data_IF_109394463153
#
_entry.id   IF_109394463153
#
_cell.length_a   1.000
_cell.length_b   1.000
_cell.length_c   1.000
_cell.angle_alpha   90.00
_cell.angle_beta   90.00
_cell.angle_gamma   90.00
#
_symmetry.space_group_name_H-M   'P 1'
#
loop_
_entity.id
_entity.type
_entity.pdbx_description
1 polymer ?
#
# COMPACT_ATOMS: atom_id res chain seq x y z
N UNK A 1 14.97 -1.91 4.21
CA UNK A 1 13.96 -1.72 3.75
C UNK A 1 13.59 -1.84 2.64
N UNK A 2 14.06 -1.78 1.50
CA UNK A 2 12.96 -1.76 -0.07
C UNK A 2 12.84 -2.63 0.00
N UNK A 3 12.71 -4.31 0.33
CA UNK A 3 12.84 -5.43 -0.10
C UNK A 3 11.36 -6.20 1.11
N UNK A 4 11.14 -5.75 2.06
CA UNK A 4 10.63 -6.05 3.21
C UNK A 4 9.15 -5.67 3.15
N UNK A 5 9.31 -3.59 2.95
CA UNK A 5 8.09 -3.49 2.72
C UNK A 5 7.20 -4.22 1.58
N UNK A 6 7.50 -4.38 0.33
CA UNK A 6 6.58 -4.39 -0.44
C UNK A 6 6.20 -6.15 -0.45
N UNK A 7 6.77 -6.71 0.03
CA UNK A 7 6.45 -8.06 0.46
C UNK A 7 5.17 -8.17 1.55
N UNK A 8 5.42 -7.20 2.83
CA UNK A 8 4.15 -7.24 3.85
C UNK A 8 3.23 -6.23 3.46
N UNK A 9 3.47 -5.34 2.46
CA UNK A 9 2.44 -4.42 1.63
C UNK A 9 1.62 -5.62 0.57
N UNK A 10 1.89 -6.27 -0.05
CA UNK A 10 1.26 -7.46 -0.96
C UNK A 10 0.18 -8.19 -0.14
N UNK A 11 1.01 -8.59 1.54
CA UNK A 11 0.17 -10.09 1.53
C UNK A 11 -1.10 -9.19 2.83
N UNK A 12 -0.97 -8.10 2.98
CA UNK A 12 -1.83 -7.17 3.51
C UNK A 12 -2.63 -7.15 2.31
N UNK A 13 -2.45 -6.33 1.52
CA UNK A 13 -3.26 -6.11 0.31
C UNK A 13 -4.05 -7.11 -0.58
N UNK A 14 -3.83 -8.55 -0.01
CA UNK A 14 -4.72 -9.73 -0.35
C UNK A 14 -6.14 -9.76 0.99
N UNK A 15 -5.86 -8.83 1.72
CA UNK A 15 -7.14 -9.27 3.00
C UNK A 15 -8.21 -8.62 1.89
N UNK A 16 -9.60 -9.07 2.43
CA UNK A 16 -10.71 -8.86 1.65
C UNK A 16 -11.64 -7.73 3.20
N UNK A 17 -12.37 -6.45 2.81
CA UNK A 17 -12.88 -6.19 3.85
C UNK A 17 -13.63 -7.22 5.08
N UNK A 18 -13.85 -8.33 4.57
CA UNK A 18 -14.57 -8.82 5.72
C UNK A 18 -13.61 -10.17 6.62
N UNK A 19 -12.41 -10.37 5.19
CA UNK A 19 -11.08 -10.87 6.14
C UNK A 19 -10.47 -9.42 7.48
N UNK A 20 -10.47 -8.23 6.51
CA UNK A 20 -9.89 -7.21 7.85
C UNK A 20 -10.46 -7.52 9.60
N UNK A 21 -11.72 -8.18 9.28
CA UNK A 21 -12.45 -8.10 10.74
C UNK A 21 -12.23 -9.56 11.57
N UNK A 22 -11.69 -10.09 10.36
CA UNK A 22 -11.01 -11.28 11.10
C UNK A 22 -10.11 -11.65 11.91
N UNK A 23 -9.83 -12.58 12.99
CA UNK A 23 -9.11 -12.42 13.92
C UNK A 23 -7.94 -13.24 13.69
N UNK A 24 -6.46 -12.32 13.48
CA UNK A 24 -5.34 -13.10 13.34
C UNK A 24 -5.06 -14.43 14.89
N UNK A 25 -3.83 -15.04 14.91
CA UNK A 25 -3.34 -15.64 15.82
C UNK A 25 -3.22 -14.78 17.42
N UNK A 26 -2.85 -13.63 17.15
CA UNK A 26 -2.62 -12.26 18.61
C UNK A 26 -3.81 -12.42 18.99
N UNK A 27 -4.74 -12.60 18.74
CA UNK A 27 -6.38 -11.96 19.23
C UNK A 27 -6.63 -10.72 18.56
N UNK A 28 -5.82 -9.89 17.95
CA UNK A 28 -6.40 -9.17 17.16
C UNK A 28 -6.71 -9.14 15.87
N UNK A 29 -7.69 -8.52 15.42
CA UNK A 29 -8.02 -8.33 13.82
C UNK A 29 -7.28 -7.94 12.64
N UNK A 30 -6.98 -8.06 11.71
CA UNK A 30 -6.07 -8.01 10.48
C UNK A 30 -6.32 -6.19 10.38
N UNK A 31 -7.65 -5.63 10.62
CA UNK A 31 -7.37 -4.33 10.44
C UNK A 31 -6.77 -3.60 11.47
N UNK A 32 -6.78 -3.93 12.64
CA UNK A 32 -6.15 -3.75 14.17
C UNK A 32 -4.71 -3.52 13.87
N UNK A 33 -4.28 -5.24 13.43
CA UNK A 33 -2.91 -5.11 12.85
C UNK A 33 -2.11 -3.98 12.53
N UNK A 34 -3.08 -4.24 10.65
CA UNK A 34 -2.57 -3.02 9.61
C UNK A 34 -2.41 -1.56 10.42
N UNK A 35 -3.46 -1.23 11.35
CA UNK A 35 -3.10 0.47 12.01
C UNK A 35 -2.19 0.37 12.74
N UNK A 36 -2.44 -0.67 13.61
CA UNK A 36 -0.97 -0.32 14.72
C UNK A 36 0.34 -0.31 13.91
N UNK A 37 0.83 -1.17 12.78
CA UNK A 37 1.89 -1.16 11.71
C UNK A 37 1.99 0.41 11.44
N UNK A 38 0.83 1.35 10.83
CA UNK A 38 0.83 2.25 10.17
C UNK A 38 1.07 3.72 11.47
N UNK A 39 0.59 3.22 12.68
CA UNK A 39 1.06 3.60 13.68
C UNK A 39 2.37 3.79 14.20
N UNK A 40 2.98 2.97 14.12
CA UNK A 40 4.66 2.57 14.26
C UNK A 40 5.49 3.32 13.39
N UNK A 41 5.43 3.57 12.33
CA UNK A 41 5.80 4.24 10.90
C UNK A 41 5.78 5.66 11.15
N UNK A 42 4.53 6.07 11.77
CA UNK A 42 4.48 7.97 12.00
C UNK A 42 5.36 8.06 13.26
N UNK A 43 5.35 6.80 14.64
CA UNK A 43 6.24 7.07 16.11
C UNK A 43 7.59 7.18 15.07
N UNK A 44 8.15 6.47 14.39
CA UNK A 44 9.64 6.46 13.99
C UNK A 44 10.05 7.61 13.14
N UNK A 45 8.56 8.15 12.33
CA UNK A 45 9.13 9.20 11.32
C UNK A 45 9.20 10.92 12.18
N UNK A 46 8.45 10.42 13.22
CA UNK A 46 8.75 11.16 14.61
C UNK A 46 9.27 11.40 14.99
N UNK A 47 10.23 10.38 15.51
CA UNK A 47 11.54 10.22 16.78
C UNK A 47 12.67 10.51 15.60
N UNK A 48 12.52 9.88 14.72
CA UNK A 48 13.78 10.78 13.47
C UNK A 48 13.53 11.94 12.88
N UNK A 49 12.51 12.60 12.91
CA UNK A 49 12.53 14.07 13.04
C UNK A 49 12.79 14.82 14.10
N UNK A 50 12.61 14.43 15.47
CA UNK A 50 13.19 15.13 16.40
C UNK A 50 14.42 14.85 16.37
N UNK A 51 15.03 13.43 16.58
CA UNK A 51 16.01 13.45 16.52
C UNK A 51 17.45 14.51 15.28
N UNK A 52 16.67 14.51 14.37
CA UNK A 52 17.01 15.35 13.31
C UNK A 52 17.53 16.78 13.45
N UNK A 53 16.53 17.37 14.09
CA UNK A 53 16.25 18.57 14.53
C UNK A 53 16.93 18.88 15.47
N UNK A 54 17.01 18.37 16.87
CA UNK A 54 17.75 18.30 18.52
C UNK A 54 18.76 18.09 18.35
N UNK A 55 19.12 16.48 17.16
CA UNK A 55 20.03 15.74 17.75
C UNK A 55 20.08 14.86 18.92
N UNK A 56 18.71 14.98 19.61
CA UNK A 56 18.31 13.99 20.84
C UNK A 56 17.75 12.87 20.43
N UNK A 57 18.12 11.57 20.81
CA UNK A 57 17.33 10.30 20.76
C UNK A 57 16.09 9.85 21.92
N UNK A 58 15.96 10.96 22.56
CA UNK A 58 14.85 10.88 23.57
C UNK A 58 13.85 12.06 22.93
N UNK A 59 12.65 11.87 22.91
CA UNK A 59 11.10 12.90 22.20
C UNK A 59 11.95 14.24 23.51
N UNK A 60 11.89 15.19 22.96
CA UNK A 60 11.54 16.26 23.55
C UNK A 60 10.54 16.61 24.13
N UNK A 61 10.51 16.72 25.72
CA UNK A 61 9.41 16.80 26.25
C UNK A 61 8.02 17.34 26.00
N UNK A 62 8.04 18.37 25.30
CA UNK A 62 8.18 19.71 25.12
C UNK A 62 6.80 19.75 23.90
N UNK A 63 7.13 19.52 22.35
CA UNK A 63 6.18 19.43 21.71
C UNK A 63 4.48 19.44 21.77
N UNK A 64 3.68 20.07 22.61
CA UNK A 64 2.51 19.09 22.36
C UNK A 64 1.86 19.03 20.92
N UNK A 65 2.18 20.12 20.11
CA UNK A 65 1.14 20.59 18.78
C UNK A 65 1.94 18.86 17.76
N UNK A 66 3.01 18.93 17.68
CA UNK A 66 3.63 17.43 17.06
C UNK A 66 2.84 16.53 17.59
N UNK A 67 2.56 16.32 19.31
CA UNK A 67 2.19 15.12 19.34
C UNK A 67 0.78 15.16 19.06
N UNK A 68 -0.08 16.48 18.80
CA UNK A 68 -1.57 16.70 18.92
C UNK A 68 -1.58 16.58 17.35
N UNK A 69 -0.89 16.36 16.35
CA UNK A 69 -0.65 16.18 14.60
C UNK A 69 -0.31 14.74 14.71
N UNK A 70 0.25 13.98 15.28
CA UNK A 70 1.03 12.75 15.42
C UNK A 70 -0.81 11.82 15.68
N UNK A 71 -1.17 12.33 17.15
CA UNK A 71 -2.61 11.08 17.74
C UNK A 71 -3.74 11.93 16.31
N UNK A 72 -4.12 13.00 16.26
CA UNK A 72 -4.74 13.46 14.95
C UNK A 72 -4.73 12.13 13.84
N UNK A 73 -3.56 11.76 13.50
CA UNK A 73 -2.94 11.19 11.96
C UNK A 73 -3.37 9.46 12.37
N UNK A 74 -3.27 9.23 13.47
CA UNK A 74 -3.62 8.17 13.88
C UNK A 74 -5.11 8.00 14.12
N UNK A 75 -6.10 9.13 14.49
CA UNK A 75 -7.15 9.06 14.57
C UNK A 75 -7.82 8.60 15.79
N UNK A 76 -7.12 8.72 17.01
CA UNK A 76 -7.03 8.67 18.78
C UNK A 76 -7.93 10.01 18.83
N UNK A 77 -8.50 9.36 19.54
CA UNK A 77 -9.97 10.59 20.64
C UNK A 77 -9.01 11.25 21.79
N UNK A 78 -9.52 12.39 22.24
CA UNK A 78 -8.32 13.49 22.87
C UNK A 78 -8.67 12.95 24.78
N UNK A 79 -9.18 11.51 24.85
CA UNK A 79 -8.95 11.25 26.28
C UNK A 79 -8.29 9.70 26.06
N UNK A 80 -7.90 9.20 24.91
CA UNK A 80 -6.28 8.31 24.43
C UNK A 80 -5.27 9.28 24.60
N UNK A 81 -5.36 10.84 24.81
CA UNK A 81 -3.46 10.83 24.56
C UNK A 81 -3.67 11.45 25.93
N UNK A 82 -4.46 11.97 26.90
CA UNK A 82 -3.95 11.81 28.10
C UNK A 82 -3.28 10.94 28.98
N UNK A 83 -3.93 9.52 28.45
CA UNK A 83 -3.69 8.18 28.55
C UNK A 83 -2.02 8.05 28.33
N UNK A 84 -1.33 8.47 27.15
CA UNK A 84 -0.33 8.25 26.30
C UNK A 84 0.28 8.88 26.09
N UNK A 85 0.27 10.20 26.72
CA UNK A 85 1.11 10.88 27.01
C UNK A 85 1.86 11.18 28.51
N UNK A 86 1.44 10.34 29.16
CA UNK A 86 1.81 9.80 30.87
C UNK A 86 2.98 9.01 31.08
N UNK A 87 3.06 8.06 31.50
CA UNK A 87 4.44 7.16 31.71
C UNK A 87 4.19 6.26 30.47
N UNK A 88 5.50 6.39 29.31
CA UNK A 88 5.17 5.41 28.07
C UNK A 88 4.71 4.03 28.38
N UNK A 89 4.16 3.66 27.43
CA UNK A 89 3.59 2.71 28.01
C UNK A 89 2.76 1.94 26.56
N UNK A 90 3.94 0.93 25.99
CA UNK A 90 3.68 0.50 24.99
C UNK A 90 2.04 -0.28 24.36
N UNK A 91 1.73 -1.57 25.44
CA UNK A 91 0.41 -2.48 25.71
C UNK A 91 -0.94 -0.94 25.35
N UNK A 92 -0.41 -0.01 26.16
CA UNK A 92 -1.67 1.05 26.60
C UNK A 92 -2.08 1.71 24.66
N UNK A 93 -0.74 2.11 24.27
CA UNK A 93 -0.46 2.55 22.64
C UNK A 93 -1.22 1.71 21.45
N UNK A 94 -0.68 0.10 22.14
CA UNK A 94 -1.07 -0.40 21.14
C UNK A 94 -2.79 -0.93 20.85
N UNK A 95 -2.73 -0.94 21.98
CA UNK A 95 -4.49 -1.31 22.31
C UNK A 95 -5.51 0.06 21.85
N UNK A 96 -5.04 1.02 22.06
CA UNK A 96 -5.55 2.64 21.95
C UNK A 96 -5.69 2.58 20.51
N UNK A 97 -4.35 2.47 19.43
CA UNK A 97 -4.65 2.60 18.16
C UNK A 97 -5.18 1.36 17.69
N UNK A 98 -4.83 -0.19 18.13
CA UNK A 98 -5.97 -1.08 17.62
C UNK A 98 -7.64 -0.52 17.48
N UNK A 99 -8.28 -0.40 18.51
CA UNK A 99 -9.24 0.38 18.78
C UNK A 99 -9.99 1.22 18.02
N UNK A 100 -8.94 2.19 17.64
CA UNK A 100 -9.06 3.65 16.23
C UNK A 100 -9.18 3.00 15.21
N UNK A 101 -8.86 2.10 15.04
CA UNK A 101 -8.28 1.61 13.72
C UNK A 101 -9.94 0.66 13.35
N UNK A 102 -10.41 -0.06 14.21
CA UNK A 102 -11.87 -0.59 14.24
C UNK A 102 -12.68 0.59 13.37
N UNK A 103 -12.65 1.97 13.38
CA UNK A 103 -13.27 2.45 12.54
C UNK A 103 -12.84 2.85 11.19
N UNK A 104 -11.88 2.95 10.69
CA UNK A 104 -11.67 2.33 9.53
C UNK A 104 -11.93 1.55 8.81
N UNK A 105 -12.57 2.61 7.27
CA UNK A 105 -12.69 1.38 6.00
C UNK A 105 -11.56 0.89 5.51
N UNK A 106 -11.53 0.19 4.66
CA UNK A 106 -10.15 -0.66 3.80
C UNK A 106 -9.55 0.52 3.59
N UNK A 107 -10.60 1.71 2.70
CA UNK A 107 -9.62 2.61 1.80
C UNK A 107 -8.76 3.92 2.88
N UNK A 108 -9.33 3.73 3.76
CA UNK A 108 -8.77 4.65 5.08
C UNK A 108 -7.59 4.20 5.65
N UNK A 109 -7.82 2.94 5.88
CA UNK A 109 -6.68 2.18 6.63
C UNK A 109 -5.56 2.11 5.58
N UNK A 110 -5.92 1.44 4.28
CA UNK A 110 -4.55 1.14 3.42
C UNK A 110 -3.68 2.48 2.93
N UNK A 111 -4.83 3.56 3.25
CA UNK A 111 -4.17 4.90 2.89
C UNK A 111 -3.20 5.48 3.81
N UNK A 112 -3.66 5.53 5.22
CA UNK A 112 -2.85 5.36 6.17
C UNK A 112 -1.32 4.53 6.61
N UNK A 113 -1.64 3.24 6.06
CA UNK A 113 -0.54 2.74 5.57
C UNK A 113 0.14 2.97 4.62
N UNK A 114 0.36 3.34 3.65
CA UNK A 114 0.77 3.65 2.57
C UNK A 114 1.47 5.11 2.94
N UNK A 115 0.52 5.90 3.17
CA UNK A 115 0.98 7.00 4.00
C UNK A 115 1.45 7.35 4.96
N UNK A 116 2.16 6.72 5.72
CA UNK A 116 2.62 6.55 7.23
C UNK A 116 4.43 5.99 6.56
N UNK A 117 4.15 4.66 5.57
CA UNK A 117 5.50 4.36 4.87
C UNK A 117 6.40 5.13 4.25
N UNK A 118 5.38 5.95 3.49
CA UNK A 118 5.82 7.16 2.80
C UNK A 118 6.84 8.43 3.47
N UNK A 119 6.01 8.55 4.45
CA UNK A 119 6.30 9.48 5.50
C UNK A 119 7.56 9.42 6.13
N UNK A 120 7.90 7.46 6.67
CA UNK A 120 8.80 7.13 7.05
C UNK A 120 10.39 7.31 6.31
N UNK A 121 10.02 7.19 4.78
CA UNK A 121 11.11 7.30 4.43
C UNK A 121 11.66 8.22 3.83
N UNK A 122 10.40 9.41 3.52
CA UNK A 122 11.17 11.02 3.71
C UNK A 122 12.13 11.34 4.35
N UNK A 123 11.44 11.07 5.76
CA UNK A 123 11.95 11.35 6.88
C UNK A 123 13.65 11.14 6.82
N UNK A 124 13.99 9.19 6.53
CA UNK A 124 15.02 8.43 6.56
C UNK A 124 15.52 9.07 5.51
N UNK A 125 15.39 9.21 3.87
CA UNK A 125 15.98 10.31 2.80
C UNK A 125 17.10 11.81 3.59
N UNK A 126 16.12 11.81 4.21
CA UNK A 126 16.83 13.42 4.76
C UNK A 126 17.53 13.02 6.29
N UNK A 127 17.96 12.20 6.42
CA UNK A 127 19.09 11.79 7.39
C UNK A 127 20.35 12.69 6.75
N UNK A 128 21.32 12.99 7.29
CA UNK A 128 22.73 12.90 7.16
C UNK A 128 24.25 11.74 7.40
N UNK A 129 24.91 11.68 6.43
CA UNK A 129 25.52 10.22 7.13
C UNK A 129 26.19 10.24 8.45
N UNK A 130 26.29 11.65 8.98
CA UNK A 130 26.39 11.77 10.39
C UNK A 130 25.34 11.02 11.42
N UNK A 131 23.75 12.06 10.90
CA UNK A 131 23.14 11.19 11.85
C UNK A 131 22.38 10.08 11.56
N UNK A 132 22.91 9.22 10.62
CA UNK A 132 22.45 7.99 10.83
C UNK A 132 23.68 7.41 11.54
N UNK A 133 24.97 7.66 11.41
CA UNK A 133 25.98 6.83 12.09
C UNK A 133 26.25 7.25 13.61
N UNK A 134 25.59 8.50 13.84
CA UNK A 134 25.55 8.82 15.23
C UNK A 134 24.97 8.10 16.64
N UNK A 135 25.06 7.90 18.17
CA UNK A 135 24.52 7.70 19.26
C UNK A 135 24.13 5.77 18.77
N UNK A 136 25.55 5.27 18.52
CA UNK A 136 25.42 4.04 18.89
C UNK A 136 25.71 3.44 20.19
N UNK A 137 24.85 2.02 20.22
CA UNK A 137 24.37 1.69 21.35
C UNK A 137 24.42 -0.18 20.81
N UNK A 138 25.10 -0.58 21.53
CA UNK A 138 25.07 -2.23 21.27
C UNK A 138 25.52 -2.59 19.72
N UNK A 139 26.02 -2.11 19.05
CA UNK A 139 26.64 -1.90 17.83
C UNK A 139 25.17 -1.94 16.84
N UNK A 140 24.48 -0.55 17.39
CA UNK A 140 23.44 -0.21 16.50
C UNK A 140 23.45 1.16 16.39
N UNK A 141 23.53 2.15 15.60
CA UNK A 141 22.98 3.66 15.52
C UNK A 141 21.72 3.50 16.16
N UNK A 142 20.91 4.89 16.80
CA UNK A 142 19.44 5.17 17.06
C UNK A 142 18.68 5.24 15.74
N UNK A 143 19.33 5.59 14.71
CA UNK A 143 18.61 5.77 13.53
C UNK A 143 18.34 4.81 12.89
N UNK A 144 19.03 3.98 12.93
CA UNK A 144 18.62 2.00 12.38
C UNK A 144 18.08 1.35 13.30
N UNK A 145 18.47 1.87 15.13
CA UNK A 145 17.22 0.88 15.83
C UNK A 145 15.92 1.14 15.30
N UNK A 146 15.49 2.31 15.44
CA UNK A 146 14.00 2.69 15.17
C UNK A 146 13.62 2.42 14.14
N UNK A 147 14.34 2.64 12.62
CA UNK A 147 13.79 2.18 11.55
C UNK A 147 13.87 0.40 11.63
N UNK A 148 14.88 -0.17 11.94
CA UNK A 148 14.29 -1.40 11.88
C UNK A 148 13.16 -1.92 12.71
N UNK A 149 13.51 -1.73 14.80
CA UNK A 149 12.22 -1.84 15.25
C UNK A 149 11.19 -1.89 15.11
N UNK A 150 10.70 -0.03 14.67
CA UNK A 150 9.61 0.28 13.91
C UNK A 150 8.80 0.04 12.63
N UNK A 151 9.59 -0.67 11.62
CA UNK A 151 9.47 -0.82 10.58
C UNK A 151 9.65 -2.67 10.13
N UNK A 152 11.02 -2.49 9.17
CA UNK A 152 11.38 -3.61 8.35
C UNK A 152 11.74 -5.16 9.79
N UNK A 153 11.68 -4.71 10.54
CA UNK A 153 12.50 -5.59 11.68
C UNK A 153 11.11 -5.94 12.40
N UNK A 154 9.70 -5.28 12.21
CA UNK A 154 8.58 -5.75 12.96
C UNK A 154 7.49 -6.27 12.03
N UNK A 155 7.74 -6.41 10.58
CA UNK A 155 7.12 -6.96 9.55
C UNK A 155 7.36 -8.66 9.65
N UNK A 156 8.14 -8.91 9.97
CA UNK A 156 8.04 -10.50 10.15
C UNK A 156 7.43 -11.10 11.57
N UNK A 157 7.24 -10.30 12.25
CA UNK A 157 6.14 -10.59 13.39
C UNK A 157 4.69 -11.04 12.95
N UNK A 158 3.93 -10.33 12.15
CA UNK A 158 2.66 -10.31 10.99
C UNK A 158 3.48 -11.41 10.06
N UNK A 159 4.33 -12.32 9.30
CA UNK A 159 4.23 -12.65 8.33
C UNK A 159 3.81 -14.26 8.60
N UNK A 160 3.41 -14.65 9.93
CA UNK A 160 2.81 -15.93 9.76
C UNK A 160 1.46 -15.66 9.61
N UNK A 161 1.03 -14.08 10.62
CA UNK A 161 -0.87 -13.97 10.50
C UNK A 161 -1.23 -13.88 8.85
N UNK A 162 -0.14 -13.24 7.94
CA UNK A 162 -0.65 -12.80 6.62
C UNK A 162 -0.48 -13.76 5.92
N UNK A 163 0.24 -14.84 6.04
CA UNK A 163 0.34 -16.04 5.03
C UNK A 163 -0.36 -16.95 4.96
N UNK A 164 -1.44 -17.13 6.27
CA UNK A 164 -2.73 -17.69 6.46
C UNK A 164 -4.22 -17.36 5.36
N UNK A 165 -3.85 -15.90 4.74
CA UNK A 165 -4.77 -15.25 4.24
C UNK A 165 -4.56 -14.81 2.49
N UNK A 166 -3.20 -14.94 2.47
CA UNK A 166 -2.47 -14.67 1.42
C UNK A 166 -3.48 -15.82 0.32
N UNK A 167 -3.50 -15.26 -0.77
CA UNK A 167 -4.10 -16.22 -1.83
C UNK A 167 -3.22 -17.77 -1.87
N UNK A 168 -3.70 -18.76 -2.10
CA UNK A 168 -2.76 -20.03 -2.08
C UNK A 168 -2.77 -20.68 -3.35
N UNK A 169 -3.78 -20.29 -4.06
CA UNK A 169 -4.50 -20.93 -5.93
C UNK A 169 -4.60 -19.23 -6.98
N UNK A 170 -4.19 -19.34 -8.06
CA UNK A 170 -4.82 -18.74 -8.95
C UNK A 170 -6.86 -18.64 -8.83
N UNK A 171 -7.04 -19.60 -8.51
CA UNK A 171 -8.48 -19.09 -8.40
C UNK A 171 -8.79 -18.31 -7.35
N UNK A 172 -8.48 -18.46 -6.14
CA UNK A 172 -8.39 -17.62 -4.94
C UNK A 172 -7.53 -16.05 -5.50
N UNK A 173 -6.44 -15.79 -6.44
CA UNK A 173 -6.36 -14.43 -6.85
C UNK A 173 -7.14 -13.89 -7.83
N UNK A 174 -7.43 -14.61 -8.50
CA UNK A 174 -8.61 -14.45 -9.56
C UNK A 174 -10.03 -13.63 -9.07
N UNK A 175 -10.66 -14.44 -7.88
CA UNK A 175 -11.48 -14.35 -7.16
C UNK A 175 -12.29 -13.42 -6.61
N UNK A 176 -10.45 -13.16 -5.97
CA UNK A 176 -10.32 -11.78 -5.72
C UNK A 176 -10.01 -10.39 -6.52
N UNK A 177 -9.32 -10.37 -7.36
CA UNK A 177 -9.48 -9.26 -8.54
C UNK A 177 -10.66 -9.47 -8.91
N UNK A 178 -11.31 -10.64 -9.23
CA UNK A 178 -13.55 -9.53 -9.83
C UNK A 178 -13.62 -9.10 -9.13
N UNK A 179 -13.72 -9.36 -7.61
CA UNK A 179 -14.56 -8.30 -6.75
C UNK A 179 -14.33 -6.91 -6.66
N UNK A 180 -13.01 -6.78 -6.45
CA UNK A 180 -12.62 -5.40 -7.07
C UNK A 180 -12.47 -4.76 -8.22
N UNK A 181 -12.27 -5.46 -9.29
CA UNK A 181 -12.80 -5.38 -10.60
C UNK A 181 -14.36 -4.98 -10.92
N UNK A 182 -15.53 -5.67 -9.98
CA UNK A 182 -16.74 -5.01 -10.31
C UNK A 182 -17.20 -3.63 -9.61
N UNK A 183 -16.24 -3.17 -8.58
CA UNK A 183 -16.34 -2.04 -7.90
C UNK A 183 -15.99 -0.94 -9.00
N UNK A 184 -14.24 -0.96 -9.09
CA UNK A 184 -13.98 -0.39 -10.27
C UNK A 184 -14.97 -0.05 -12.01
N UNK A 185 -14.98 -1.15 -12.55
CA UNK A 185 -15.80 -1.37 -13.70
C UNK A 185 -17.23 -0.61 -13.42
N UNK A 186 -17.70 -0.34 -12.22
CA UNK A 186 -18.89 0.03 -11.90
C UNK A 186 -18.44 1.81 -11.71
N UNK A 187 -17.92 2.00 -11.07
CA UNK A 187 -17.04 3.57 -11.18
C UNK A 187 -16.90 4.12 -12.68
N UNK A 188 -16.31 3.60 -13.66
CA UNK A 188 -16.44 3.76 -14.87
C UNK A 188 -17.72 3.54 -16.04
N UNK A 189 -18.48 2.81 -15.35
CA UNK A 189 -19.76 3.19 -16.22
C UNK A 189 -21.12 3.89 -15.58
N UNK A 190 -20.67 4.28 -14.48
CA UNK A 190 -21.37 5.38 -14.32
C UNK A 190 -21.29 6.77 -14.60
N UNK A 191 -19.80 7.24 -15.39
CA UNK A 191 -19.09 7.68 -15.44
C UNK A 191 -19.87 7.74 -17.03
N UNK A 192 -20.18 6.92 -17.73
CA UNK A 192 -20.54 6.95 -19.12
C UNK A 192 -19.74 6.70 -19.83
N UNK A 193 -20.37 6.95 -21.69
CA UNK A 193 -19.54 6.92 -22.55
C UNK A 193 -18.77 8.85 -22.83
N UNK A 194 -20.05 9.21 -22.43
CA UNK A 194 -19.66 10.74 -22.95
C UNK A 194 -19.22 11.43 -21.74
N UNK A 195 -18.98 10.94 -20.38
CA UNK A 195 -17.98 11.45 -19.43
C UNK A 195 -16.72 10.98 -19.93
N UNK A 196 -15.93 10.05 -20.38
CA UNK A 196 -14.66 9.66 -20.20
C UNK A 196 -13.93 10.51 -21.54
N UNK A 197 -14.22 11.73 -22.09
CA UNK A 197 -13.59 13.05 -22.83
C UNK A 197 -13.32 13.96 -21.45
N UNK A 198 -14.05 13.87 -20.48
CA UNK A 198 -13.73 14.79 -19.31
C UNK A 198 -12.81 14.74 -18.35
N UNK A 199 -12.07 15.45 -17.97
CA UNK A 199 -10.37 15.38 -17.15
C UNK A 199 -10.67 15.93 -16.03
N UNK A 200 -9.84 14.49 -15.47
CA UNK A 200 -9.15 14.44 -14.25
C UNK A 200 -8.25 15.70 -13.56
N UNK A 201 -8.34 15.49 -12.23
CA UNK A 201 -7.50 16.68 -11.57
C UNK A 201 -6.27 16.98 -12.00
N UNK A 202 -6.00 15.87 -12.20
CA UNK A 202 -4.36 15.72 -12.68
C UNK A 202 -4.24 16.01 -14.64
N UNK A 203 -5.13 16.35 -14.58
CA UNK A 203 -5.23 16.80 -16.32
C UNK A 203 -5.69 15.70 -17.53
N UNK A 204 -5.34 14.72 -17.13
CA UNK A 204 -6.02 13.32 -17.99
C UNK A 204 -7.40 13.40 -18.45
N UNK A 205 -7.45 13.01 -19.26
CA UNK A 205 -9.05 12.77 -19.25
C UNK A 205 -9.55 11.22 -18.86
N UNK A 206 -10.60 11.05 -18.60
CA UNK A 206 -10.68 9.64 -17.87
C UNK A 206 -11.08 8.51 -19.03
N UNK A 207 -10.95 9.00 -20.29
CA UNK A 207 -10.61 7.77 -21.71
C UNK A 207 -8.88 7.52 -21.03
N UNK A 208 -8.18 8.51 -21.29
CA UNK A 208 -6.70 8.21 -20.63
C UNK A 208 -6.02 7.44 -19.91
N UNK A 209 -7.26 7.51 -18.49
CA UNK A 209 -7.09 7.13 -17.54
C UNK A 209 -7.35 5.30 -17.41
N UNK A 210 -8.59 5.28 -18.63
CA UNK A 210 -8.93 3.81 -18.93
C UNK A 210 -7.64 3.48 -19.43
N UNK A 211 -7.15 4.03 -20.47
CA UNK A 211 -5.79 3.49 -21.17
C UNK A 211 -4.87 3.17 -20.62
N UNK A 212 -4.58 3.73 -19.68
CA UNK A 212 -3.34 3.79 -18.52
C UNK A 212 -3.97 2.20 -18.35
N UNK A 213 -5.12 1.94 -17.46
CA UNK A 213 -5.40 0.70 -16.88
C UNK A 213 -5.42 -0.59 -17.65
N UNK A 214 -6.02 -0.27 -18.83
CA UNK A 214 -5.48 -1.24 -19.79
C UNK A 214 -4.30 -1.85 -20.12
N UNK A 215 -3.53 -0.77 -20.19
CA UNK A 215 -1.98 -1.12 -20.24
C UNK A 215 -1.59 -1.88 -19.04
N UNK A 216 -1.57 -1.79 -18.15
CA UNK A 216 -1.62 -2.43 -16.93
C UNK A 216 -1.76 -3.98 -16.89
N UNK A 217 -3.15 -4.09 -17.62
CA UNK A 217 -3.70 -5.39 -17.58
C UNK A 217 -3.36 -6.52 -18.56
N UNK A 218 -3.15 -5.53 -19.56
CA UNK A 218 -2.10 -6.49 -20.46
C UNK A 218 -0.58 -6.71 -20.12
N UNK A 219 -0.06 -5.78 -19.21
CA UNK A 219 1.34 -6.12 -18.57
C UNK A 219 1.37 -7.37 -17.42
N UNK A 220 0.55 -8.05 -17.27
CA UNK A 220 0.28 -8.82 -16.32
C UNK A 220 0.17 -9.97 -16.92
N UNK A 221 -0.32 -10.89 -18.09
CA UNK A 221 0.04 -11.41 -18.63
C UNK A 221 1.40 -11.77 -19.08
N UNK A 222 2.12 -10.85 -19.71
CA UNK A 222 3.47 -10.54 -19.94
C UNK A 222 4.32 -10.89 -19.12
N UNK A 223 4.25 -10.41 -18.15
CA UNK A 223 5.16 -10.35 -16.64
C UNK A 223 5.15 -11.86 -16.31
N UNK A 224 4.09 -12.32 -16.25
CA UNK A 224 3.78 -13.99 -15.57
C UNK A 224 4.58 -14.66 -16.58
N UNK A 225 4.97 -14.87 -17.72
CA UNK A 225 5.17 -15.63 -18.94
C UNK A 225 7.07 -15.12 -18.90
N UNK A 226 7.09 -13.38 -18.78
CA UNK A 226 8.49 -13.38 -18.45
C UNK A 226 9.16 -13.79 -17.19
N UNK A 227 8.33 -14.29 -15.96
CA UNK A 227 8.96 -14.49 -14.79
C UNK A 227 8.94 -16.38 -14.66
N UNK A 228 7.81 -16.60 -15.69
CA UNK A 228 8.41 -18.48 -16.17
C UNK A 228 9.58 -18.92 -16.84
N UNK A 229 9.84 -18.00 -17.87
CA UNK A 229 10.73 -17.73 -18.61
C UNK A 229 12.58 -17.60 -17.77
N UNK A 230 12.21 -16.54 -16.54
CA UNK A 230 13.46 -16.43 -15.66
C UNK A 230 14.11 -15.20 -16.32
N UNK A 231 13.23 -14.47 -17.00
CA UNK A 231 13.83 -13.35 -17.83
C UNK A 231 13.10 -11.76 -17.50
N UNK A 232 12.37 -11.95 -16.29
CA UNK A 232 11.04 -10.82 -15.64
C UNK A 232 12.87 -9.89 -15.29
N UNK A 233 12.10 -8.75 -15.65
CA UNK A 233 13.02 -7.19 -15.43
C UNK A 233 11.87 -6.36 -14.38
N UNK A 234 11.77 -6.07 -13.19
CA UNK A 234 11.02 -5.09 -12.45
C UNK A 234 11.24 -3.70 -13.03
N UNK A 235 10.11 -2.97 -13.31
CA UNK A 235 10.67 -1.45 -13.28
C UNK A 235 10.95 -1.39 -12.28
N UNK A 236 12.19 -0.11 -12.63
CA UNK A 236 13.06 -0.19 -11.34
C UNK A 236 13.43 1.82 -11.13
N UNK A 237 12.49 2.27 -11.75
CA UNK A 237 11.81 3.90 -11.80
C UNK A 237 10.57 4.49 -11.70
N UNK A 238 10.38 5.56 -10.77
CA UNK A 238 9.20 6.26 -11.53
C UNK A 238 8.81 6.71 -12.81
N UNK A 239 10.51 7.30 -13.73
CA UNK A 239 10.28 7.47 -14.64
C UNK A 239 10.22 6.42 -15.45
N UNK A 240 10.58 5.22 -15.26
CA UNK A 240 9.99 4.00 -16.35
C UNK A 240 8.67 3.88 -15.83
N UNK A 241 7.55 4.03 -15.03
CA UNK A 241 6.88 3.98 -14.93
C UNK A 241 6.48 4.84 -15.40
N UNK A 242 5.81 6.23 -15.78
CA UNK A 242 5.61 7.62 -16.26
C UNK A 242 5.76 7.11 -17.82
N UNK A 243 6.71 6.74 -18.20
CA UNK A 243 7.17 6.11 -19.33
C UNK A 243 6.40 5.28 -20.29
N UNK A 244 6.14 4.25 -19.01
CA UNK A 244 5.01 3.01 -19.84
C UNK A 244 3.07 3.85 -19.40
N UNK A 245 3.09 4.23 -18.67
CA UNK A 245 1.98 4.80 -18.71
C UNK A 245 1.66 5.87 -19.92
N UNK A 246 2.70 6.80 -20.38
CA UNK A 246 2.53 7.85 -21.40
C UNK A 246 2.59 6.86 -22.52
N UNK A 247 3.00 6.14 -23.13
CA UNK A 247 2.98 4.91 -24.17
C UNK A 247 1.70 3.73 -24.25
N UNK A 248 1.05 3.63 -22.97
CA UNK A 248 -0.06 3.32 -22.58
C UNK A 248 -1.47 3.66 -23.48
N UNK A 249 -1.38 5.25 -23.22
CA UNK A 249 -2.27 6.44 -23.32
C UNK A 249 -2.24 6.77 -24.97
N UNK A 250 -0.92 7.52 -25.34
CA UNK A 250 -0.56 7.33 -26.56
C UNK A 250 -1.00 6.11 -27.85
N UNK A 251 -0.83 4.83 -27.41
CA UNK A 251 -1.32 3.78 -28.23
C UNK A 251 -2.44 3.66 -28.48
N UNK A 252 -3.40 4.41 -27.76
CA UNK A 252 -4.87 4.28 -27.65
C UNK A 252 -5.55 5.76 -28.04
N UNK A 253 -4.80 7.10 -28.42
CA UNK A 253 -4.87 8.39 -29.13
C UNK A 253 -6.42 8.08 -29.83
N UNK A 254 -6.32 7.28 -30.89
CA UNK A 254 -7.57 7.18 -31.69
C UNK A 254 -8.52 6.20 -31.65
N UNK A 255 -8.37 5.88 -30.44
CA UNK A 255 -9.51 4.63 -29.84
C UNK A 255 -10.78 5.57 -29.38
N UNK A 256 -11.80 5.36 -30.23
CA UNK A 256 -12.68 5.96 -29.29
C UNK A 256 -13.55 5.18 -27.81
N UNK A 257 -14.34 6.28 -27.11
CA UNK A 257 -14.33 5.72 -25.77
C UNK A 257 -15.18 4.29 -25.80
N UNK A 258 -16.58 3.89 -26.39
CA UNK A 258 -16.53 2.67 -26.61
C UNK A 258 -16.07 1.62 -26.94
N UNK A 259 -14.76 1.64 -27.82
CA UNK A 259 -14.01 0.76 -28.24
C UNK A 259 -12.81 0.89 -26.79
N UNK A 260 -12.81 1.39 -26.08
CA UNK A 260 -11.42 1.71 -25.56
C UNK A 260 -12.33 0.91 -24.10
N UNK A 261 -13.52 0.96 -23.78
CA UNK A 261 -14.54 0.00 -22.89
C UNK A 261 -14.39 -1.56 -23.23
N UNK A 262 -14.60 -1.48 -24.53
CA UNK A 262 -14.47 -2.95 -25.04
C UNK A 262 -13.36 -3.85 -24.95
N UNK A 263 -11.98 -2.92 -25.18
CA UNK A 263 -10.76 -3.18 -24.55
C UNK A 263 -10.30 -3.51 -23.50
N UNK A 264 -10.82 -2.51 -22.55
CA UNK A 264 -10.73 -2.82 -21.35
C UNK A 264 -10.99 -4.07 -20.27
N UNK A 265 -12.43 -4.19 -21.45
CA UNK A 265 -12.80 -5.46 -20.57
C UNK A 265 -12.49 -6.66 -21.60
N UNK A 266 -11.74 -6.57 -22.12
CA UNK A 266 -11.19 -7.76 -23.27
C UNK A 266 -9.80 -8.28 -22.38
N UNK A 267 -9.19 -6.60 -21.81
CA UNK A 267 -7.73 -6.80 -21.51
C UNK A 267 -7.61 -7.69 -20.02
N UNK A 268 -9.13 -7.11 -19.36
CA UNK A 268 -9.28 -7.95 -17.69
C UNK A 268 -9.29 -9.38 -18.44
N UNK A 269 -10.60 -9.88 -19.32
CA UNK A 269 -10.71 -11.23 -19.07
C UNK A 269 -9.41 -12.17 -19.38
N UNK A 270 -8.35 -11.53 -20.70
CA UNK A 270 -7.40 -12.50 -20.73
C UNK A 270 -6.60 -11.63 -19.70
N UNK A 271 -5.66 -10.96 -18.92
CA UNK A 271 -5.48 -10.79 -17.75
C UNK A 271 -5.86 -12.17 -16.34
N UNK A 272 -7.11 -12.40 -16.41
CA UNK A 272 -7.70 -12.93 -15.47
C UNK A 272 -7.30 -14.51 -15.76
N UNK A 273 -7.45 -14.59 -17.32
CA UNK A 273 -7.70 -16.11 -17.79
C UNK A 273 -5.94 -16.57 -17.23
N UNK A 274 -4.71 -15.48 -17.05
CA UNK A 274 -3.55 -15.87 -17.18
C UNK A 274 -3.44 -15.53 -15.75
N UNK A 275 -3.85 -15.37 -14.51
CA UNK A 275 -3.52 -15.57 -13.19
C UNK A 275 -4.58 -16.97 -12.64
N UNK A 276 -6.04 -17.36 -13.77
CA UNK A 276 -6.42 -18.62 -13.15
C UNK A 276 -5.35 -19.50 -13.88
N UNK A 277 -4.47 -19.41 -14.60
CA UNK A 277 -3.48 -20.46 -15.14
C UNK A 277 -2.10 -20.33 -14.20
N UNK A 278 -2.44 -19.98 -13.28
CA UNK A 278 -1.28 -19.94 -12.19
C UNK A 278 -1.54 -21.37 -11.38
N UNK A 279 -0.10 -22.25 -11.57
CA UNK A 279 -0.20 -23.18 -11.14
C UNK A 279 0.05 -22.39 -9.02
N UNK A 280 0.13 -23.80 -7.95
CA UNK A 280 -0.10 -23.03 -6.47
C UNK A 280 1.34 -22.79 -6.26
N UNK A 281 2.19 -22.96 -6.93
CA UNK A 281 3.38 -22.48 -6.66
C UNK A 281 4.12 -21.19 -7.34
N UNK A 282 3.32 -20.94 -8.19
CA UNK A 282 3.33 -19.67 -8.41
C UNK A 282 2.39 -18.50 -8.50
N UNK A 283 1.22 -19.26 -7.89
CA UNK A 283 0.05 -18.39 -6.84
C UNK A 283 0.44 -18.20 -5.35
N UNK A 284 2.10 -18.71 -4.70
CA UNK A 284 2.44 -18.60 -3.21
C UNK A 284 3.62 -17.94 -4.19
N UNK A 285 3.97 -17.19 -4.79
CA UNK A 285 5.26 -16.62 -5.41
C UNK A 285 5.17 -15.41 -5.14
N UNK A 286 5.77 -14.40 -3.99
CA UNK A 286 5.12 -13.52 -3.69
C UNK A 286 5.55 -12.16 -4.82
N UNK A 287 6.75 -12.38 -6.04
CA UNK A 287 6.86 -11.64 -7.03
C UNK A 287 5.62 -11.59 -7.66
N UNK A 288 4.88 -12.91 -8.15
CA UNK A 288 3.75 -13.13 -8.88
C UNK A 288 2.53 -12.55 -8.47
N UNK A 289 2.66 -13.00 -7.21
CA UNK A 289 1.15 -11.78 -6.05
C UNK A 289 1.61 -10.62 -5.93
N UNK A 290 2.70 -9.72 -5.99
CA UNK A 290 3.08 -8.37 -6.01
C UNK A 290 2.79 -7.95 -7.60
N UNK A 291 3.57 -8.15 -8.31
CA UNK A 291 3.28 -7.80 -9.41
C UNK A 291 1.78 -7.71 -10.39
N UNK A 292 0.97 -9.09 -9.75
CA UNK A 292 -0.31 -8.78 -10.01
C UNK A 292 -1.71 -7.46 -8.98
N UNK A 293 -0.98 -7.64 -7.94
CA UNK A 293 -1.67 -6.79 -6.78
C UNK A 293 -1.70 -5.41 -7.84
N UNK A 294 -0.14 -4.80 -7.69
CA UNK A 294 0.26 -3.78 -7.89
C UNK A 294 -0.63 -3.14 -9.79
N UNK A 295 -0.95 -4.09 -10.04
CA UNK A 295 -1.37 -3.73 -11.58
C UNK A 295 -2.87 -4.09 -11.77
N UNK A 296 -3.43 -4.29 -9.99
CA UNK A 296 -4.98 -4.68 -10.68
C UNK A 296 -5.41 -4.43 -9.35
N UNK A 297 -5.95 -5.00 -7.97
CA UNK A 297 -6.05 -4.57 -6.98
C UNK A 297 -6.02 -2.81 -6.31
N UNK A 298 -4.56 -2.81 -6.20
CA UNK A 298 -3.53 -1.75 -5.21
C UNK A 298 -4.28 -0.59 -6.50
N UNK A 299 -4.12 -1.20 -7.60
CA UNK A 299 -4.24 -0.20 -8.92
C UNK A 299 -5.67 0.95 -9.33
N UNK A 300 -6.60 0.20 -8.79
CA UNK A 300 -8.13 0.24 -9.26
C UNK A 300 -8.54 0.62 -7.95
N UNK A 301 -8.24 0.48 -6.62
CA UNK A 301 -7.79 1.68 -5.17
C UNK A 301 -7.89 2.87 -5.46
N UNK A 302 -6.90 3.15 -6.15
CA UNK A 302 -5.41 4.19 -6.13
C UNK A 302 -6.45 4.93 -7.08
N UNK A 303 -6.83 4.63 -8.38
CA UNK A 303 -7.76 5.79 -9.63
C UNK A 303 -8.90 5.45 -9.46
N UNK A 304 -9.46 4.52 -8.50
CA UNK A 304 -11.07 4.42 -8.52
C UNK A 304 -11.72 6.00 -7.87
N UNK A 305 -10.70 6.50 -6.61
CA UNK A 305 -11.27 7.60 -6.18
C UNK A 305 -10.79 8.75 -7.01
N UNK A 306 -10.17 9.05 -8.28
CA UNK A 306 -10.06 9.87 -9.47
C UNK A 306 -11.92 9.81 -10.34
N UNK A 307 -12.11 8.53 -10.66
CA UNK A 307 -13.39 8.71 -10.99
C UNK A 307 -14.47 9.01 -10.24
N UNK A 308 -14.60 10.06 -9.26
CA UNK A 308 -15.43 11.24 -8.81
C UNK A 308 -15.38 11.89 -9.04
N UNK A 309 -16.74 12.80 -9.69
CA UNK A 309 -16.81 14.38 -9.97
C UNK A 309 -16.71 15.30 -8.95
#
# INVERSE_FOLDING_TARGET
MTAAWPAFRIAAGTLTDEQLDEKTSSGWTYRQMLGHVAAWHELAARRLRDFRATGQTEPADADRDATDALFKALGLAAEDREALLGEWDMDRFNAAIGAASLRDDRHVLFTKLDGSFARLREVVAALSDEQVSAHVEEGRSFAYAVVEGDSFGHYPEHEAELAVVVPATGEALAARIDMDWRRFRERVRHLGRAGLGERTSIGWTYKDLVAHVVGWLEDVPRRIEAIRAGTHKPIASQREIDEYNARSVASRALVGPEAMLDELDTSYRRMREAVLGLSADEARNPRIALMVSVRTILHWEEHGGEFQP
#
